data_IF_318573778199
#
_entry.id   IF_318573778199
#
_cell.length_a   1.000
_cell.length_b   1.000
_cell.length_c   1.000
_cell.angle_alpha   90.00
_cell.angle_beta   90.00
_cell.angle_gamma   90.00
#
_symmetry.space_group_name_H-M   'P 1'
#
loop_
_entity.id
_entity.type
_entity.pdbx_description
1 polymer ?
#
# COMPACT_ATOMS: atom_id res chain seq x y z
N UNK A 1 -55.95 -18.76 -33.06
CA UNK A 1 -54.49 -18.16 -32.17
C UNK A 1 -54.32 -18.09 -30.69
N UNK A 2 -53.53 -18.40 -30.03
CA UNK A 2 -53.35 -18.09 -28.46
C UNK A 2 -52.71 -19.39 -28.06
N UNK A 3 -51.44 -20.26 -28.36
CA UNK A 3 -50.88 -21.25 -27.95
C UNK A 3 -49.30 -20.94 -27.93
N UNK A 4 -48.91 -19.81 -28.31
CA UNK A 4 -47.05 -19.17 -27.93
C UNK A 4 -47.11 -18.58 -27.48
N UNK A 5 -47.58 -18.01 -26.77
CA UNK A 5 -47.05 -16.81 -25.48
C UNK A 5 -46.54 -17.32 -24.05
N UNK A 6 -46.97 -18.60 -23.98
CA UNK A 6 -46.55 -19.27 -22.04
C UNK A 6 -45.00 -20.10 -22.30
N UNK A 7 -44.21 -20.04 -23.91
CA UNK A 7 -43.18 -20.31 -23.61
C UNK A 7 -42.13 -19.20 -23.83
N UNK A 8 -42.61 -18.08 -24.14
CA UNK A 8 -41.28 -17.17 -24.23
C UNK A 8 -41.24 -16.71 -22.49
N UNK A 9 -42.25 -16.63 -21.33
CA UNK A 9 -41.94 -16.26 -20.12
C UNK A 9 -41.11 -16.99 -19.39
N UNK A 10 -40.78 -17.97 -19.95
CA UNK A 10 -39.73 -18.98 -18.68
C UNK A 10 -38.06 -18.93 -19.17
N UNK A 11 -37.68 -18.13 -20.20
CA UNK A 11 -36.68 -17.87 -20.87
C UNK A 11 -36.10 -16.65 -20.38
N UNK A 12 -36.88 -15.80 -19.21
CA UNK A 12 -36.24 -14.75 -18.38
C UNK A 12 -36.08 -15.15 -17.41
N UNK A 13 -36.00 -15.66 -16.16
CA UNK A 13 -36.28 -15.76 -15.16
C UNK A 13 -34.66 -16.79 -14.83
N UNK A 14 -34.14 -17.11 -15.66
CA UNK A 14 -32.86 -17.40 -15.11
C UNK A 14 -31.41 -16.76 -15.66
N UNK A 15 -31.90 -15.09 -15.80
CA UNK A 15 -30.90 -14.29 -16.02
C UNK A 15 -30.59 -13.13 -14.43
N UNK A 16 -31.47 -13.55 -13.64
CA UNK A 16 -31.67 -13.07 -12.70
C UNK A 16 -30.78 -13.54 -10.82
N UNK A 17 -30.55 -14.58 -11.30
CA UNK A 17 -30.34 -15.73 -10.53
C UNK A 17 -28.56 -16.09 -9.83
N UNK A 18 -27.96 -14.90 -10.14
CA UNK A 18 -25.97 -15.14 -10.21
C UNK A 18 -26.06 -13.90 -9.28
N UNK A 19 -26.69 -13.13 -9.01
CA UNK A 19 -25.88 -11.62 -8.37
C UNK A 19 -26.61 -11.31 -6.43
N UNK A 20 -27.35 -12.45 -5.73
CA UNK A 20 -27.19 -12.35 -4.67
C UNK A 20 -26.40 -13.63 -3.80
N UNK A 21 -25.28 -13.78 -3.74
CA UNK A 21 -24.93 -13.78 -2.51
C UNK A 21 -24.49 -12.80 -2.16
N UNK A 22 -24.89 -12.79 -0.35
CA UNK A 22 -24.51 -11.73 -0.14
C UNK A 22 -22.99 -12.15 0.30
N UNK A 23 -21.79 -12.03 -0.63
CA UNK A 23 -20.69 -12.49 0.33
C UNK A 23 -20.51 -11.12 1.27
N UNK A 24 -20.18 -12.42 2.48
CA UNK A 24 -20.19 -11.70 3.63
C UNK A 24 -19.43 -10.45 4.23
N UNK A 25 -20.35 -9.33 4.53
CA UNK A 25 -19.58 -8.24 4.60
C UNK A 25 -18.70 -8.45 5.87
N UNK A 26 -17.37 -8.91 6.15
CA UNK A 26 -16.89 -8.78 6.75
C UNK A 26 -16.73 -7.54 7.29
N UNK A 27 -17.89 -7.03 8.44
CA UNK A 27 -17.78 -5.73 9.30
C UNK A 27 -16.35 -5.35 9.53
N UNK A 28 -15.62 -4.79 8.57
CA UNK A 28 -14.57 -3.93 9.33
C UNK A 28 -15.20 -3.67 10.19
N UNK A 29 -15.32 -3.79 11.61
CA UNK A 29 -15.62 -2.74 12.76
C UNK A 29 -14.83 -1.85 12.49
N UNK A 30 -15.64 -0.85 12.53
CA UNK A 30 -15.08 0.63 12.72
C UNK A 30 -14.27 0.37 14.17
N UNK A 31 -13.42 -0.15 14.08
CA UNK A 31 -12.17 0.76 15.17
C UNK A 31 -12.95 2.16 15.22
N UNK A 32 -13.18 2.79 15.76
CA UNK A 32 -12.98 4.27 15.78
C UNK A 32 -11.61 4.11 16.22
N UNK A 33 -10.71 3.73 14.96
CA UNK A 33 -9.30 4.65 15.25
C UNK A 33 -9.69 6.25 15.35
N UNK A 34 -9.70 6.81 16.00
CA UNK A 34 -9.66 8.26 15.95
C UNK A 34 -8.42 8.75 14.95
N UNK A 35 -8.18 9.36 13.62
CA UNK A 35 -7.04 9.74 12.62
C UNK A 35 -5.94 9.55 13.71
N UNK A 36 -5.41 8.56 13.53
CA UNK A 36 -3.92 8.78 14.79
C UNK A 36 -3.06 9.36 13.43
N UNK A 37 -3.35 11.14 13.42
CA UNK A 37 -2.93 11.85 12.81
C UNK A 37 -1.32 11.73 13.52
N UNK A 38 -0.67 10.42 13.36
CA UNK A 38 0.54 9.92 13.83
C UNK A 38 2.22 10.62 12.85
N UNK A 39 1.74 10.69 11.38
CA UNK A 39 2.20 11.33 10.36
C UNK A 39 1.49 12.26 9.84
N UNK A 40 2.19 13.07 9.18
CA UNK A 40 1.93 14.01 7.69
C UNK A 40 2.33 13.63 6.33
N UNK A 41 1.53 13.62 5.21
CA UNK A 41 2.56 13.07 4.32
C UNK A 41 3.51 14.17 3.43
N UNK A 42 4.52 14.05 2.87
CA UNK A 42 5.13 15.23 2.33
C UNK A 42 5.55 15.29 0.73
N UNK A 43 4.67 16.03 0.31
CA UNK A 43 4.68 16.07 -1.76
C UNK A 43 5.43 17.36 -2.20
N UNK A 44 5.67 16.85 -3.52
CA UNK A 44 6.12 18.15 -4.15
C UNK A 44 7.47 18.08 -4.68
N UNK A 45 8.06 19.29 -4.40
CA UNK A 45 9.75 19.63 -4.50
C UNK A 45 10.37 19.30 -3.29
N UNK A 46 9.61 19.33 -1.92
CA UNK A 46 10.65 18.86 -0.98
C UNK A 46 10.48 17.46 -0.74
N UNK A 47 9.76 16.35 -0.97
CA UNK A 47 9.23 14.89 -0.90
C UNK A 47 10.55 14.50 -2.01
N UNK A 48 10.76 15.67 -3.66
CA UNK A 48 12.05 15.02 -4.51
C UNK A 48 12.83 15.40 -3.67
N UNK A 49 13.14 16.20 -3.04
CA UNK A 49 14.70 16.72 -2.46
C UNK A 49 14.84 15.39 -1.89
N UNK A 50 14.11 15.13 -0.76
CA UNK A 50 14.43 14.23 0.58
C UNK A 50 14.52 12.74 -0.12
N UNK A 51 13.58 12.37 -1.59
CA UNK A 51 13.72 11.12 -1.80
C UNK A 51 15.03 11.06 -2.82
N UNK A 52 15.75 12.69 -3.62
CA UNK A 52 17.32 12.73 -4.62
C UNK A 52 18.42 11.86 -3.20
N UNK A 53 17.59 12.55 -2.39
CA UNK A 53 19.22 12.78 -0.93
C UNK A 53 19.22 11.04 -0.62
N UNK A 54 17.93 10.49 -0.24
CA UNK A 54 17.90 8.89 0.23
C UNK A 54 18.42 8.18 -1.17
N UNK A 55 18.10 8.13 -2.29
CA UNK A 55 18.83 7.36 -3.15
C UNK A 55 20.05 7.65 -3.29
N UNK A 56 20.94 8.93 -3.24
CA UNK A 56 22.18 9.23 -3.22
C UNK A 56 22.88 8.41 -1.80
N UNK A 57 22.54 8.19 -0.58
CA UNK A 57 22.67 7.48 0.78
C UNK A 57 23.05 6.22 -0.05
N UNK A 58 24.68 5.88 0.46
CA UNK A 58 25.42 4.77 0.98
C UNK A 58 24.11 3.27 1.90
N UNK A 59 23.78 3.39 2.32
CA UNK A 59 23.04 2.47 3.35
C UNK A 59 21.69 2.32 2.36
N UNK A 60 20.93 3.36 1.42
CA UNK A 60 20.04 2.79 0.66
C UNK A 60 20.51 2.06 -0.37
N UNK A 61 21.83 2.15 -1.09
CA UNK A 61 22.54 1.86 -2.04
C UNK A 61 22.71 0.27 -1.39
N UNK A 62 23.57 -0.21 -0.60
CA UNK A 62 23.42 -1.02 0.20
C UNK A 62 22.47 -1.98 0.54
N UNK A 63 21.34 -1.64 1.44
CA UNK A 63 20.16 -2.44 1.49
C UNK A 63 19.25 -2.59 0.00
N UNK A 64 19.45 -1.74 -1.00
CA UNK A 64 18.61 -1.87 -2.23
C UNK A 64 19.63 -3.23 -3.03
N UNK A 65 20.92 -3.28 -2.58
CA UNK A 65 21.19 -4.88 -3.04
C UNK A 65 21.21 -6.11 -2.14
N UNK A 66 21.06 -6.07 -1.32
CA UNK A 66 20.90 -7.01 -0.05
C UNK A 66 19.19 -7.46 -0.53
N UNK A 67 18.39 -6.83 -0.78
CA UNK A 67 17.44 -6.51 -0.96
C UNK A 67 17.14 -7.62 -2.63
N UNK A 68 17.55 -7.02 -3.60
CA UNK A 68 17.77 -7.54 -4.57
C UNK A 68 18.18 -9.18 -4.89
N UNK A 69 19.48 -9.48 -3.76
CA UNK A 69 19.94 -10.94 -3.46
C UNK A 69 18.81 -11.62 -3.17
N UNK A 70 18.36 -11.47 -2.53
CA UNK A 70 16.94 -11.66 -1.53
C UNK A 70 15.94 -12.18 -2.86
N UNK A 71 16.12 -11.47 -3.67
CA UNK A 71 15.40 -11.95 -5.00
C UNK A 71 14.05 -10.90 -4.89
N UNK A 72 14.01 -9.67 -4.23
CA UNK A 72 12.86 -8.30 -4.00
C UNK A 72 13.42 -7.57 -5.55
N UNK A 73 12.42 -6.66 -5.96
CA UNK A 73 12.48 -5.63 -7.22
C UNK A 73 12.13 -4.40 -6.47
N UNK A 74 13.09 -3.41 -6.62
CA UNK A 74 12.66 -2.54 -6.52
C UNK A 74 11.36 -1.53 -7.71
N UNK A 75 10.48 -1.13 -6.87
CA UNK A 75 9.35 -0.48 -7.76
C UNK A 75 9.84 1.37 -8.09
N UNK A 76 11.20 1.54 -8.33
CA UNK A 76 10.88 2.77 -8.69
C UNK A 76 11.09 4.41 -7.64
N UNK A 77 11.57 5.50 -7.83
CA UNK A 77 11.39 6.57 -6.93
C UNK A 77 10.26 6.78 -7.17
N UNK A 78 8.96 7.00 -7.92
CA UNK A 78 7.95 7.70 -7.80
C UNK A 78 7.22 6.84 -6.78
N UNK A 79 7.03 5.66 -6.77
CA UNK A 79 6.42 5.21 -5.56
C UNK A 79 6.89 5.09 -4.53
N UNK A 80 7.68 6.15 -4.10
CA UNK A 80 8.70 6.04 -2.79
C UNK A 80 7.00 7.06 -1.44
N UNK A 81 7.18 6.90 -0.87
CA UNK A 81 6.37 7.84 0.11
C UNK A 81 7.10 8.23 1.60
N UNK A 82 6.92 9.76 1.77
CA UNK A 82 7.95 10.53 2.53
C UNK A 82 6.52 11.28 3.24
N UNK A 83 6.64 10.70 4.76
CA UNK A 83 5.95 11.22 5.63
C UNK A 83 6.66 11.89 6.79
N UNK A 84 6.40 12.79 7.87
CA UNK A 84 6.71 13.24 8.99
C UNK A 84 6.20 12.79 9.82
N UNK A 85 6.54 12.28 10.88
CA UNK A 85 5.74 12.25 12.40
C UNK A 85 5.50 13.26 12.92
N UNK A 86 4.44 13.02 13.71
CA UNK A 86 3.91 14.29 14.55
C UNK A 86 4.50 14.31 15.80
N UNK A 87 4.54 15.29 16.89
CA UNK A 87 4.66 15.70 17.89
C UNK A 87 4.08 14.16 19.38
N UNK A 88 3.41 13.54 18.61
CA UNK A 88 3.09 13.01 19.55
C UNK A 88 3.47 11.06 18.91
N UNK A 89 4.47 11.06 18.49
CA UNK A 89 5.16 10.20 18.17
C UNK A 89 6.54 9.87 18.87
N UNK A 90 6.54 8.64 19.02
CA UNK A 90 8.25 8.18 19.69
C UNK A 90 9.51 9.07 19.17
N UNK A 91 9.28 9.34 17.99
CA UNK A 91 10.14 9.68 17.01
C UNK A 91 9.57 11.27 16.63
N UNK A 92 9.44 12.48 17.38
CA UNK A 92 8.85 13.58 16.66
C UNK A 92 9.50 13.93 15.70
N UNK A 93 8.90 14.34 14.79
CA UNK A 93 9.44 15.57 13.64
C UNK A 93 10.20 14.57 12.63
N UNK A 94 10.47 13.91 12.86
CA UNK A 94 10.91 12.70 12.19
C UNK A 94 10.36 11.88 11.04
N UNK A 95 11.43 12.56 9.84
CA UNK A 95 11.04 11.35 8.09
C UNK A 95 11.20 10.45 7.81
N UNK A 96 10.45 9.61 7.99
CA UNK A 96 9.70 8.06 7.50
C UNK A 96 9.60 8.29 6.30
N UNK A 97 10.63 7.49 5.83
CA UNK A 97 10.98 7.15 3.99
C UNK A 97 10.37 5.48 4.10
N UNK A 98 9.04 5.19 3.48
CA UNK A 98 9.10 4.11 2.48
C UNK A 98 9.14 3.59 0.79
N UNK A 99 9.96 2.73 1.09
CA UNK A 99 10.54 2.73 -0.46
C UNK A 99 9.91 1.06 -0.49
N UNK A 100 9.03 0.86 -2.08
CA UNK A 100 8.48 0.15 -2.17
C UNK A 100 9.65 -1.06 -2.88
N UNK A 101 9.20 -2.45 -2.38
CA UNK A 101 9.86 -3.34 -3.38
C UNK A 101 9.09 -4.72 -3.42
N UNK A 102 9.08 -5.09 -4.49
CA UNK A 102 8.33 -6.23 -5.04
C UNK A 102 8.63 -7.38 -5.22
N UNK A 103 8.30 -8.42 -3.76
CA UNK A 103 8.63 -9.97 -3.37
C UNK A 103 8.49 -10.59 -4.46
N UNK A 104 9.31 -12.12 -4.92
CA UNK A 104 9.01 -13.00 -5.75
C UNK A 104 7.62 -13.50 -6.29
N UNK A 105 6.63 -13.20 -5.19
CA UNK A 105 4.78 -13.41 -5.01
C UNK A 105 4.29 -12.59 -6.17
N UNK A 106 5.25 -11.44 -6.31
CA UNK A 106 4.71 -10.22 -6.26
C UNK A 106 3.85 -9.06 -5.61
N UNK A 107 3.93 -9.51 -4.24
CA UNK A 107 3.76 -8.51 -3.14
C UNK A 107 4.42 -7.23 -2.77
N UNK A 108 4.11 -6.24 -3.47
CA UNK A 108 5.06 -4.97 -2.80
C UNK A 108 4.90 -4.78 -0.74
N UNK A 109 6.15 -4.96 -0.61
CA UNK A 109 6.95 -4.51 0.84
C UNK A 109 7.43 -3.23 0.74
N UNK A 110 7.48 -2.97 1.49
CA UNK A 110 7.89 -1.68 2.04
C UNK A 110 9.36 -1.43 3.22
N UNK A 111 10.50 -1.22 2.38
CA UNK A 111 11.56 -0.90 3.52
C UNK A 111 11.52 0.76 3.62
N UNK A 112 11.57 0.06 5.55
CA UNK A 112 11.18 2.17 5.81
C UNK A 112 12.49 2.37 5.92
N UNK A 113 12.97 3.72 5.85
CA UNK A 113 14.15 4.71 6.33
C UNK A 113 13.61 5.59 6.92
N UNK A 114 14.39 5.83 8.30
CA UNK A 114 14.33 6.86 9.17
C UNK A 114 15.34 8.22 9.07
N UNK A 115 15.08 9.02 8.94
CA UNK A 115 16.50 10.19 8.81
C UNK A 115 16.91 10.47 10.03
N UNK A 116 18.64 9.96 10.01
CA UNK A 116 19.12 9.86 11.24
C UNK A 116 19.07 8.77 12.30
N UNK A 117 18.38 7.88 11.92
CA UNK A 117 17.82 6.28 12.33
C UNK A 117 18.60 5.20 11.63
N UNK A 118 18.42 4.98 10.34
CA UNK A 118 18.42 4.45 9.63
C UNK A 118 17.83 3.62 8.71
N UNK A 119 17.65 2.49 8.26
CA UNK A 119 16.40 1.68 8.25
C UNK A 119 16.10 0.58 9.09
N UNK A 120 14.61 0.59 8.89
CA UNK A 120 14.10 -0.78 9.93
C UNK A 120 14.48 -2.17 9.23
N UNK A 121 14.32 -3.14 10.45
CA UNK A 121 15.28 -4.66 10.38
C UNK A 121 14.10 -5.02 9.29
N UNK A 122 12.76 -4.86 9.36
CA UNK A 122 11.94 -5.89 8.65
C UNK A 122 11.42 -4.72 7.17
N UNK A 123 10.86 -5.61 6.30
CA UNK A 123 10.03 -5.30 4.97
C UNK A 123 8.48 -5.11 5.78
N UNK A 124 7.55 -4.45 5.36
CA UNK A 124 5.89 -4.49 6.09
C UNK A 124 5.52 -4.29 4.74
N UNK A 125 4.14 -4.95 4.52
CA UNK A 125 2.82 -5.39 3.68
C UNK A 125 1.92 -4.32 4.69
N UNK A 126 1.77 -3.34 3.80
CA UNK A 126 0.69 -2.69 3.87
C UNK A 126 -0.99 -3.27 4.05
#
# INVERSE_FOLDING_TARGET
MKKKLLAMLFSGAIAFGVFVVPGNEVQAKKIEVEPCDCHTPIFGVERNKIVAELLSNEEFKAKKVELTDLGYKWQGSALIEVVKFNETTPVPGTIAIAIPFKNKNGVIEYATYLTGIGFFPELRSR
#
